data_IF_908555989927
#
_entry.id   IF_908555989927
#
_cell.length_a   1.000
_cell.length_b   1.000
_cell.length_c   1.000
_cell.angle_alpha   90.00
_cell.angle_beta   90.00
_cell.angle_gamma   90.00
#
_symmetry.space_group_name_H-M   'P 1'
#
loop_
_entity.id
_entity.type
_entity.pdbx_description
1 polymer ?
#
# COMPACT_ATOMS: atom_id res chain seq x y z
N UNK A 1 15.38 -14.95 9.91
CA UNK A 1 13.79 -14.61 9.57
C UNK A 1 13.94 -13.61 11.18
N UNK A 2 13.72 -12.11 10.74
CA UNK A 2 13.62 -11.36 12.20
C UNK A 2 11.59 -11.62 12.61
N UNK A 3 11.81 -11.88 14.08
CA UNK A 3 10.78 -12.26 14.78
C UNK A 3 9.78 -11.14 14.67
N UNK A 4 9.00 -11.30 14.19
CA UNK A 4 7.24 -10.85 14.30
C UNK A 4 6.97 -9.73 13.11
N UNK A 5 7.98 -9.88 12.06
CA UNK A 5 7.49 -8.92 10.84
C UNK A 5 8.17 -9.62 9.50
N UNK A 6 7.30 -10.13 8.99
CA UNK A 6 8.31 -10.29 7.26
C UNK A 6 7.64 -9.34 6.04
N UNK A 7 8.43 -9.85 5.27
CA UNK A 7 7.84 -8.79 4.10
C UNK A 7 8.17 -9.99 2.56
N UNK A 8 7.40 -10.49 1.62
CA UNK A 8 7.67 -10.86 0.31
C UNK A 8 7.54 -9.56 -0.60
N UNK A 9 8.64 -9.36 -1.45
CA UNK A 9 8.06 -8.68 -2.74
C UNK A 9 8.23 -8.87 -4.15
N UNK A 10 7.72 -9.00 -4.96
CA UNK A 10 8.05 -9.58 -6.21
C UNK A 10 6.85 -9.54 -7.80
N UNK A 11 7.33 -9.37 -8.62
CA UNK A 11 5.97 -9.18 -9.85
C UNK A 11 4.55 -9.96 -9.68
N UNK A 12 3.62 -8.77 -9.27
CA UNK A 12 2.38 -9.51 -9.01
C UNK A 12 2.30 -10.19 -9.55
N UNK A 13 2.56 -11.05 -11.03
CA UNK A 13 1.71 -12.36 -11.41
C UNK A 13 3.07 -14.03 -10.56
N UNK A 14 3.44 -13.13 -9.83
CA UNK A 14 4.07 -14.39 -9.07
C UNK A 14 3.70 -15.19 -7.76
N UNK A 15 2.21 -14.17 -7.91
CA UNK A 15 1.54 -14.77 -6.49
C UNK A 15 0.19 -15.51 -7.15
N UNK A 16 -0.04 -16.49 -6.54
CA UNK A 16 -1.29 -16.79 -6.39
C UNK A 16 -2.13 -15.65 -6.16
N UNK A 17 -3.47 -16.12 -7.15
CA UNK A 17 -4.27 -15.09 -7.26
C UNK A 17 -4.27 -14.29 -7.89
N UNK A 18 -3.33 -13.67 -8.55
CA UNK A 18 -2.69 -12.27 -9.40
C UNK A 18 -4.05 -11.82 -9.74
N UNK A 19 -5.00 -12.50 -10.81
CA UNK A 19 -6.07 -11.99 -11.24
C UNK A 19 -6.79 -11.08 -10.60
N UNK A 20 -7.27 -11.37 -9.23
CA UNK A 20 -7.79 -11.57 -8.54
C UNK A 20 -7.23 -9.94 -7.82
N UNK A 21 -6.20 -9.86 -7.39
CA UNK A 21 -5.59 -9.08 -6.80
C UNK A 21 -4.94 -7.96 -7.82
N UNK A 22 -4.70 -7.88 -9.06
CA UNK A 22 -4.91 -6.90 -10.35
C UNK A 22 -6.46 -6.39 -10.15
N UNK A 23 -7.46 -7.36 -10.51
CA UNK A 23 -9.18 -6.50 -10.36
C UNK A 23 -8.91 -5.64 -8.87
N UNK A 24 -8.91 -6.41 -7.66
CA UNK A 24 -9.26 -5.64 -6.72
C UNK A 24 -8.41 -4.36 -6.68
N UNK A 25 -6.99 -4.09 -6.89
CA UNK A 25 -6.38 -2.70 -6.55
C UNK A 25 -7.12 -1.74 -7.94
N UNK A 26 -7.64 -2.16 -9.59
CA UNK A 26 -7.68 -1.56 -10.17
C UNK A 26 -9.19 -0.91 -10.06
N UNK A 27 -10.46 -1.79 -8.98
CA UNK A 27 -11.56 -1.37 -8.77
C UNK A 27 -11.27 -0.30 -8.15
N UNK A 28 -10.56 -0.88 -6.88
CA UNK A 28 -10.18 1.13 -5.87
C UNK A 28 -9.68 1.95 -6.65
N UNK A 29 -8.96 2.12 -7.57
CA UNK A 29 -8.36 3.02 -8.15
C UNK A 29 -9.49 3.63 -9.47
N UNK A 30 -10.62 2.70 -10.02
CA UNK A 30 -11.78 3.35 -10.66
C UNK A 30 -12.13 4.12 -9.38
N UNK A 31 -12.77 3.33 -8.51
CA UNK A 31 -13.62 4.01 -7.28
C UNK A 31 -12.80 5.20 -6.72
N UNK A 32 -11.88 5.69 -6.41
CA UNK A 32 -10.84 6.65 -5.76
C UNK A 32 -11.00 7.97 -6.88
N UNK A 33 -10.78 7.76 -8.35
CA UNK A 33 -11.47 8.86 -9.42
C UNK A 33 -12.41 9.10 -9.75
N UNK A 34 -13.93 8.33 -9.14
CA UNK A 34 -14.70 9.10 -9.03
C UNK A 34 -14.92 10.15 -7.91
N UNK A 35 -14.16 10.00 -6.71
CA UNK A 35 -14.19 11.34 -6.02
C UNK A 35 -12.97 12.10 -5.93
N UNK A 36 -11.64 11.55 -6.68
CA UNK A 36 -10.77 12.57 -7.09
C UNK A 36 -10.38 12.17 -8.74
N UNK A 37 -11.02 12.92 -9.24
CA UNK A 37 -10.61 12.61 -11.05
C UNK A 37 -9.63 12.66 -11.18
N UNK A 38 -8.44 13.56 -10.11
CA UNK A 38 -6.89 13.89 -10.19
C UNK A 38 -5.96 12.55 -10.28
N UNK A 39 -6.65 11.73 -9.88
CA UNK A 39 -6.05 10.26 -9.33
C UNK A 39 -5.51 9.50 -10.39
N UNK A 40 -4.10 9.41 -11.01
CA UNK A 40 -4.24 8.59 -11.77
C UNK A 40 -4.15 7.13 -11.86
N UNK A 41 -4.04 7.04 -13.17
CA UNK A 41 -4.52 5.03 -13.33
C UNK A 41 -3.32 4.14 -13.17
N UNK A 42 -3.53 3.11 -12.09
CA UNK A 42 -2.31 2.42 -12.23
C UNK A 42 -2.48 0.68 -12.62
N UNK A 43 -1.82 0.58 -13.66
CA UNK A 43 -1.32 -1.03 -13.86
C UNK A 43 -0.32 -1.64 -12.74
N UNK A 44 -0.82 -2.55 -11.80
CA UNK A 44 -0.03 -3.07 -10.71
C UNK A 44 0.84 -4.04 -11.61
N UNK A 45 2.15 -3.36 -10.93
CA UNK A 45 3.36 -4.77 -12.14
C UNK A 45 4.19 -5.20 -10.46
N UNK A 46 4.12 -4.84 -9.64
CA UNK A 46 4.67 -5.33 -8.34
C UNK A 46 3.43 -5.61 -7.09
N UNK A 47 3.82 -6.17 -5.46
CA UNK A 47 3.27 -6.37 -5.01
C UNK A 47 3.63 -6.40 -3.33
N UNK A 48 4.06 -6.15 -2.56
CA UNK A 48 4.75 -5.81 -1.37
C UNK A 48 3.50 -6.61 -0.42
N UNK A 49 3.67 -7.60 -0.16
CA UNK A 49 3.41 -8.62 1.23
C UNK A 49 3.96 -8.22 2.79
N UNK A 50 3.50 -7.49 3.05
CA UNK A 50 3.96 -7.02 4.93
C UNK A 50 2.63 -7.94 5.30
N UNK A 51 3.36 -8.96 6.31
CA UNK A 51 3.00 -9.52 7.88
C UNK A 51 3.24 -8.89 8.65
N UNK A 52 2.44 -8.75 9.82
CA UNK A 52 2.98 -8.57 11.32
C UNK A 52 2.36 -9.53 11.69
N UNK A 53 2.78 -9.95 12.93
CA UNK A 53 2.76 -10.92 13.94
C UNK A 53 3.14 -10.30 15.46
N UNK A 54 3.62 -9.10 15.33
CA UNK A 54 3.82 -8.14 17.00
C UNK A 54 3.40 -7.17 16.78
N UNK A 55 3.31 -6.22 17.49
CA UNK A 55 2.92 -4.65 17.66
C UNK A 55 4.31 -4.09 16.70
N UNK A 56 5.72 -4.80 16.50
CA UNK A 56 6.42 -3.97 16.25
C UNK A 56 6.17 -3.13 14.79
N UNK A 57 6.58 -1.99 14.61
CA UNK A 57 5.76 -1.01 13.47
C UNK A 57 6.89 -1.40 12.51
N UNK A 58 6.36 -0.49 11.34
CA UNK A 58 6.97 0.07 10.54
C UNK A 58 7.61 1.23 10.28
N UNK A 59 9.31 1.65 10.19
CA UNK A 59 9.50 2.98 10.43
C UNK A 59 9.09 3.73 9.16
N UNK A 60 9.50 4.85 9.69
CA UNK A 60 9.36 6.13 8.42
C UNK A 60 9.71 5.96 7.37
N UNK A 61 9.53 5.86 6.35
CA UNK A 61 10.09 5.70 5.08
C UNK A 61 9.09 6.36 3.65
N UNK A 62 9.89 6.17 2.79
CA UNK A 62 8.84 6.89 1.55
C UNK A 62 8.95 5.72 0.05
N UNK A 63 8.45 5.53 -0.91
CA UNK A 63 8.69 4.12 -1.70
C UNK A 63 9.04 4.54 -2.89
N UNK A 64 10.49 5.54 -2.52
CA UNK A 64 11.66 5.71 -3.28
C UNK A 64 12.68 5.05 -3.71
N UNK A 65 12.56 4.03 -3.31
CA UNK A 65 13.61 2.57 -3.61
C UNK A 65 13.90 2.73 -4.73
N UNK A 66 15.46 1.92 -5.12
CA UNK A 66 15.61 1.97 -6.66
C UNK A 66 15.07 0.75 -7.41
N UNK A 67 14.11 -0.17 -6.53
CA UNK A 67 13.09 -1.00 -6.96
C UNK A 67 11.63 -0.50 -7.36
N UNK A 68 11.09 0.70 -6.67
CA UNK A 68 10.33 1.46 -6.85
C UNK A 68 9.99 2.28 -8.22
N UNK A 69 8.99 2.30 -8.65
CA UNK A 69 9.01 2.82 -9.70
C UNK A 69 8.68 4.27 -10.22
N UNK A 70 9.69 4.86 -11.35
CA UNK A 70 9.69 6.47 -11.26
C UNK A 70 8.27 7.07 -12.13
N UNK A 71 6.91 6.40 -11.38
CA UNK A 71 5.80 6.98 -11.72
C UNK A 71 4.80 7.43 -11.02
N UNK A 72 4.02 8.45 -11.77
CA UNK A 72 3.05 9.23 -10.80
C UNK A 72 1.80 8.06 -10.38
N UNK A 73 2.13 6.97 -10.71
CA UNK A 73 0.68 5.71 -10.29
C UNK A 73 0.74 5.60 -8.58
N UNK A 74 -0.55 5.42 -8.44
CA UNK A 74 -0.65 5.41 -6.52
C UNK A 74 -0.25 4.15 -6.51
N UNK A 75 0.18 4.22 -5.42
CA UNK A 75 -0.06 2.97 -4.55
C UNK A 75 -1.48 3.01 -3.82
N UNK A 76 -1.68 1.34 -4.10
CA UNK A 76 -2.96 0.76 -3.30
C UNK A 76 -2.38 -0.28 -2.08
N UNK A 77 -2.95 -0.12 -1.23
CA UNK A 77 -1.99 -0.41 0.37
C UNK A 77 -3.72 -1.08 0.81
N UNK A 78 -3.66 -2.87 1.19
CA UNK A 78 -5.06 -3.28 1.14
C UNK A 78 -4.24 -3.55 2.56
N UNK A 79 -5.22 -3.78 3.95
CA UNK A 79 -5.22 -4.04 5.09
C UNK A 79 -5.93 -5.30 5.28
N UNK A 80 -5.46 -6.20 6.04
CA UNK A 80 -6.17 -7.59 6.25
C UNK A 80 -6.04 -8.06 7.65
N UNK A 81 -6.70 -8.73 8.72
CA UNK A 81 -6.41 -9.15 10.15
C UNK A 81 -6.82 -7.92 10.94
N UNK A 82 -5.70 -7.86 11.88
CA UNK A 82 -6.01 -6.54 12.84
C UNK A 82 -5.41 -5.59 12.59
N UNK A 83 -6.67 -4.65 13.37
CA UNK A 83 -6.61 -3.10 12.63
C UNK A 83 -5.16 -2.90 13.21
N UNK A 84 -4.98 -1.46 12.23
CA UNK A 84 -3.45 -0.87 12.36
C UNK A 84 -3.82 0.97 12.26
N UNK A 85 -3.23 1.48 13.31
CA UNK A 85 -2.46 3.13 13.30
C UNK A 85 -1.45 3.23 11.54
N UNK A 86 -2.38 3.69 10.72
CA UNK A 86 -1.15 3.90 9.41
C UNK A 86 -0.69 5.98 9.79
N UNK A 87 0.34 5.89 9.66
CA UNK A 87 0.61 7.58 10.18
C UNK A 87 1.45 7.81 8.64
N UNK A 88 0.92 9.20 8.09
CA UNK A 88 1.06 9.43 6.90
C UNK A 88 1.70 11.05 6.98
N UNK A 89 2.65 11.45 6.59
CA UNK A 89 3.32 13.52 6.44
C UNK A 89 4.06 13.08 5.26
N UNK A 90 3.46 14.54 4.80
CA UNK A 90 4.57 15.05 3.63
C UNK A 90 6.12 15.33 3.58
N UNK A 91 6.81 15.76 4.37
CA UNK A 91 8.17 16.06 5.34
C UNK A 91 8.50 15.36 6.52
N UNK A 92 9.38 15.20 6.98
CA UNK A 92 9.98 14.64 8.01
C UNK A 92 9.26 15.64 9.46
N UNK A 93 9.72 16.73 8.95
CA UNK A 93 8.74 18.21 10.20
C UNK A 93 7.58 18.35 10.69
N UNK A 94 6.71 17.29 9.69
CA UNK A 94 4.88 17.95 9.71
C UNK A 94 4.50 16.91 11.04
N UNK A 95 3.24 17.23 11.23
CA UNK A 95 2.70 16.70 12.25
C UNK A 95 1.70 15.71 11.63
N UNK A 96 2.20 14.32 12.05
CA UNK A 96 0.99 13.14 10.99
C UNK A 96 -0.38 13.48 10.82
N UNK A 97 -0.63 12.69 9.57
CA UNK A 97 -2.19 12.36 10.14
C UNK A 97 -2.36 11.11 10.60
N UNK A 98 -3.25 10.78 11.23
CA UNK A 98 -3.62 9.20 11.45
C UNK A 98 -4.62 8.45 11.01
N UNK A 99 -4.25 7.55 10.36
CA UNK A 99 -5.87 7.10 9.50
C UNK A 99 -6.03 5.59 10.40
N UNK A 100 -6.98 5.14 11.24
CA UNK A 100 -6.90 3.63 11.52
C UNK A 100 -7.41 3.16 10.14
N UNK A 101 -6.77 1.59 9.89
CA UNK A 101 -7.16 0.76 8.93
C UNK A 101 -7.53 -0.50 9.62
N UNK A 102 -8.69 -0.54 9.86
CA UNK A 102 -9.67 -1.51 9.89
C UNK A 102 -9.46 -3.13 8.40
N UNK A 103 -9.43 -4.02 9.31
CA UNK A 103 -9.35 -5.69 8.30
C UNK A 103 -10.27 -5.05 6.91
N UNK A 104 -9.88 -5.34 5.84
CA UNK A 104 -10.54 -4.47 4.54
C UNK A 104 -10.65 -3.44 3.78
N UNK A 105 -10.04 -2.61 4.53
CA UNK A 105 -9.90 -1.41 4.28
C UNK A 105 -9.18 -1.18 3.42
N UNK A 106 -8.70 -0.44 2.44
CA UNK A 106 -7.69 0.20 0.98
C UNK A 106 -7.76 1.70 1.26
N UNK A 107 -5.87 1.91 1.21
CA UNK A 107 -5.69 3.24 1.34
C UNK A 107 -4.96 3.81 0.22
N UNK A 108 -5.48 4.05 -0.68
CA UNK A 108 -4.32 5.15 -1.73
C UNK A 108 -3.59 5.80 -1.63
N UNK A 109 -2.64 6.29 -1.82
CA UNK A 109 -1.99 7.49 -2.03
C UNK A 109 -1.08 7.66 -2.98
N UNK A 110 -0.46 8.68 -3.96
CA UNK A 110 0.46 8.52 -4.68
C UNK A 110 -0.34 9.81 -5.91
N UNK A 111 0.63 10.03 -6.87
CA UNK A 111 0.28 11.41 -8.38
C UNK A 111 0.93 12.26 -7.89
#
# INVERSE_FOLDING_TARGET
VRQGRGRVYDAVDSFVGAPEIRRACEDCVKLARVFDPSMPEMKPSHLLVLYYTTSRKLGWHRDDGPQDGRTLAPVVSLSLGHACDFELKDNPGDTPLVVRLESGDALLFGG
#
